data_IF_021177044343
#
_entry.id   IF_021177044343
#
_cell.length_a   1.000
_cell.length_b   1.000
_cell.length_c   1.000
_cell.angle_alpha   90.00
_cell.angle_beta   90.00
_cell.angle_gamma   90.00
#
_symmetry.space_group_name_H-M   'P 1'
#
loop_
_entity.id
_entity.type
_entity.pdbx_description
1 polymer ?
#
# COMPACT_ATOMS: atom_id res chain seq x y z
N UNK A 2 5.09 -0.06 -9.28
CA UNK A 2 4.55 -1.03 -8.29
C UNK A 2 4.67 -0.52 -6.84
N UNK A 3 5.27 0.72 -6.68
CA UNK A 3 5.49 1.36 -5.35
C UNK A 3 4.20 1.94 -4.75
N UNK A 4 3.29 2.49 -5.65
CA UNK A 4 2.02 3.13 -5.25
C UNK A 4 1.00 2.11 -4.76
N UNK A 5 1.05 0.85 -5.36
CA UNK A 5 0.16 -0.28 -4.97
C UNK A 5 0.44 -0.79 -3.55
N UNK A 6 1.79 -0.96 -3.21
CA UNK A 6 2.25 -1.49 -1.90
C UNK A 6 1.90 -0.51 -0.73
N UNK A 7 2.06 0.85 -0.98
CA UNK A 7 1.75 1.90 0.02
C UNK A 7 0.26 1.92 0.36
N UNK A 9 -1.95 -0.49 0.23
CA UNK A 9 -2.36 -1.73 0.97
C UNK A 9 -1.90 -1.75 2.43
N UNK A 10 -0.70 -1.13 2.73
CA UNK A 10 -0.11 -1.08 4.08
C UNK A 10 -0.95 -0.16 4.98
N UNK A 11 -1.52 0.93 4.35
CA UNK A 11 -2.34 1.95 5.04
C UNK A 11 -3.79 1.48 5.37
N UNK A 13 -5.18 -1.06 5.49
CA UNK A 13 -5.17 -2.39 6.16
C UNK A 13 -5.75 -2.28 7.58
N UNK A 14 -5.46 -1.10 8.25
CA UNK A 14 -5.94 -0.79 9.62
C UNK A 14 -7.42 -0.46 9.61
#
# INVERSE_FOLDING_TARGET
XEKHKILXRLLXDSX
#
